data_IF_917649748757
#
_entry.id   IF_917649748757
#
_cell.length_a   1.000
_cell.length_b   1.000
_cell.length_c   1.000
_cell.angle_alpha   90.00
_cell.angle_beta   90.00
_cell.angle_gamma   90.00
#
_symmetry.space_group_name_H-M   'P 1'
#
loop_
_entity.id
_entity.type
_entity.pdbx_description
1 polymer ?
#
# COMPACT_ATOMS: atom_id res chain seq x y z
N UNK A 1 -9.99 0.33 -22.19
CA UNK A 1 -9.05 -0.20 -21.30
C UNK A 1 -9.43 0.19 -20.32
N UNK A 2 -9.71 -0.37 -18.89
CA UNK A 2 -9.85 0.00 -17.55
C UNK A 2 -8.80 0.12 -16.20
N UNK A 3 -8.54 0.41 -15.87
CA UNK A 3 -7.44 0.54 -14.58
C UNK A 3 -7.92 1.24 -13.22
N UNK A 4 -7.49 0.05 -12.08
CA UNK A 4 -7.97 0.59 -10.77
C UNK A 4 -6.75 0.49 -10.01
N UNK A 5 -6.51 1.06 -8.88
CA UNK A 5 -5.33 1.54 -7.98
C UNK A 5 -5.98 0.50 -6.75
N UNK A 6 -5.27 -0.31 -6.34
CA UNK A 6 -5.55 -0.99 -4.84
C UNK A 6 -4.57 -0.74 -3.65
N UNK A 7 -4.73 0.03 -2.69
CA UNK A 7 -3.85 -0.09 -1.20
C UNK A 7 -3.54 -1.68 -0.90
N UNK A 8 -2.61 -1.44 -0.58
CA UNK A 8 -2.15 -3.28 0.60
C UNK A 8 -1.10 -2.65 1.70
N UNK A 9 -1.59 -2.94 2.44
CA UNK A 9 -0.69 -2.54 3.56
C UNK A 9 0.40 -3.51 4.18
N UNK A 10 0.49 -5.06 3.94
CA UNK A 10 1.55 -5.61 3.83
C UNK A 10 1.47 -6.90 2.56
N UNK A 11 3.17 -6.74 2.40
CA UNK A 11 3.65 -7.16 1.07
C UNK A 11 2.71 -8.99 0.77
N UNK A 12 2.74 -9.86 2.38
CA UNK A 12 1.73 -10.96 2.39
C UNK A 12 0.57 -11.05 1.73
N UNK A 13 0.40 -9.89 1.49
CA UNK A 13 -1.13 -9.89 1.42
C UNK A 13 -1.60 -9.10 -0.35
N UNK A 14 -0.44 -9.32 -1.20
CA UNK A 14 -0.53 -8.98 -2.58
C UNK A 14 -0.53 -10.49 -3.23
N UNK A 15 -0.58 -11.65 -2.66
CA UNK A 15 -1.47 -13.42 -3.67
C UNK A 15 -2.25 -13.70 -3.37
N UNK A 16 -3.30 -12.73 -2.32
CA UNK A 16 -4.53 -12.30 -1.14
C UNK A 16 -5.30 -11.74 -2.11
N UNK A 17 -4.73 -10.52 -2.52
CA UNK A 17 -5.38 -9.01 -3.39
C UNK A 17 -5.49 -9.90 -4.94
N UNK A 18 -4.37 -10.35 -5.47
CA UNK A 18 -4.49 -11.24 -6.52
C UNK A 18 -5.52 -11.93 -7.34
N UNK A 19 -5.54 -12.83 -6.41
CA UNK A 19 -6.76 -13.97 -6.26
C UNK A 19 -8.01 -13.35 -5.93
N UNK A 20 -8.03 -11.95 -5.47
CA UNK A 20 -9.66 -11.91 -5.27
C UNK A 20 -10.00 -10.62 -6.36
N UNK A 21 -8.84 -10.70 -6.88
CA UNK A 21 -9.36 -9.20 -8.01
C UNK A 21 -9.21 -9.94 -9.40
N UNK A 22 -8.56 -11.40 -9.74
CA UNK A 22 -8.27 -11.75 -10.95
C UNK A 22 -9.78 -12.88 -11.30
N UNK A 23 -10.59 -12.81 -9.80
CA UNK A 23 -11.86 -13.73 -10.34
C UNK A 23 -12.58 -12.62 -11.17
N UNK A 24 -12.51 -11.14 -10.59
CA UNK A 24 -13.44 -10.23 -11.49
C UNK A 24 -12.93 -9.92 -12.98
N UNK A 25 -12.04 -10.51 -13.88
CA UNK A 25 -10.99 -9.67 -14.33
C UNK A 25 -9.94 -8.93 -14.42
N UNK A 26 -9.87 -8.65 -13.29
CA UNK A 26 -8.74 -7.59 -13.35
C UNK A 26 -7.30 -8.31 -12.89
N UNK A 27 -6.52 -7.59 -13.61
CA UNK A 27 -5.14 -8.41 -13.96
C UNK A 27 -4.04 -7.27 -13.16
N UNK A 28 -2.77 -7.63 -12.09
CA UNK A 28 -2.07 -6.63 -11.92
C UNK A 28 -1.21 -5.66 -13.08
N UNK A 29 -0.88 -5.10 -13.08
CA UNK A 29 0.01 -5.08 -14.06
C UNK A 29 1.30 -4.04 -13.15
N UNK A 30 1.41 -3.86 -11.94
CA UNK A 30 2.38 -3.09 -11.49
C UNK A 30 2.69 -3.58 -10.00
N UNK A 31 3.18 -3.56 -9.51
CA UNK A 31 3.47 -2.97 -7.53
C UNK A 31 4.05 -1.91 -7.01
N UNK A 32 3.82 -1.18 -7.24
CA UNK A 32 4.64 0.11 -6.21
C UNK A 32 4.93 0.22 -5.01
N UNK A 33 6.09 0.50 -4.97
CA UNK A 33 6.11 0.36 -3.12
C UNK A 33 6.57 2.40 -3.18
N UNK A 34 5.88 2.81 -2.11
CA UNK A 34 5.84 4.25 -1.86
C UNK A 34 6.63 4.10 -0.46
N UNK A 35 7.42 5.13 -0.39
CA UNK A 35 8.05 5.29 1.04
C UNK A 35 7.47 6.39 1.68
N UNK A 36 6.84 7.36 2.35
CA UNK A 36 6.37 8.36 3.05
C UNK A 36 7.39 8.66 3.80
N UNK A 37 7.89 9.49 4.51
CA UNK A 37 8.36 10.31 5.44
C UNK A 37 7.45 10.81 6.06
N UNK A 38 7.11 10.47 7.51
CA UNK A 38 6.12 10.94 7.94
C UNK A 38 6.76 11.21 9.46
N UNK A 39 6.35 12.48 10.07
CA UNK A 39 6.67 13.15 11.25
C UNK A 39 5.68 12.20 12.47
N UNK A 40 6.20 11.07 13.32
CA UNK A 40 5.37 10.48 14.44
C UNK A 40 5.76 11.69 15.37
N UNK A 41 4.94 11.47 16.45
CA UNK A 41 4.84 12.27 17.95
C UNK A 41 4.67 10.96 18.78
N UNK A 42 5.87 10.99 19.31
CA UNK A 42 5.84 9.45 20.91
C UNK A 42 6.32 10.43 22.16
N UNK A 43 5.94 9.69 23.62
CA UNK A 43 6.59 9.98 24.65
C UNK A 43 7.58 9.54 25.33
N UNK A 44 8.60 10.40 25.91
CA UNK A 44 9.89 9.55 26.02
C UNK A 44 9.41 9.28 27.01
N UNK A 45 10.71 7.84 28.20
CA UNK A 45 10.31 7.79 29.61
C UNK A 45 10.24 8.94 30.55
N UNK A 46 10.34 10.34 30.15
CA UNK A 46 10.54 10.92 31.03
C UNK A 46 9.02 11.86 30.78
N UNK A 47 8.17 11.46 30.00
CA UNK A 47 7.08 12.13 29.78
C UNK A 47 7.08 13.11 28.80
N UNK A 48 7.83 13.61 28.04
CA UNK A 48 8.04 14.44 27.36
C UNK A 48 7.98 14.24 25.70
N UNK A 49 6.97 14.70 25.09
CA UNK A 49 6.82 14.69 23.63
C UNK A 49 7.80 15.11 22.89
N UNK A 50 8.32 13.88 22.06
CA UNK A 50 9.58 14.22 20.86
C UNK A 50 8.79 13.74 19.78
N UNK A 51 9.18 14.25 18.64
CA UNK A 51 8.93 13.86 17.11
C UNK A 51 10.27 13.39 16.76
N UNK A 52 9.60 12.41 15.88
CA UNK A 52 10.84 11.52 15.24
C UNK A 52 10.36 11.37 13.56
N UNK A 53 11.26 11.57 12.39
CA UNK A 53 10.82 11.59 11.37
C UNK A 53 10.92 9.64 11.04
N UNK A 54 9.89 8.96 10.43
CA UNK A 54 9.83 7.57 10.62
C UNK A 54 9.71 7.39 8.97
N UNK A 55 9.97 6.42 8.25
CA UNK A 55 9.91 5.97 7.07
C UNK A 55 8.66 4.66 7.08
N UNK A 56 7.46 5.47 6.76
CA UNK A 56 6.30 4.24 6.47
C UNK A 56 6.44 3.80 4.74
N UNK A 57 6.28 2.59 4.39
CA UNK A 57 6.34 1.76 3.55
C UNK A 57 5.07 1.55 2.92
N UNK A 58 4.44 1.80 1.93
CA UNK A 58 3.17 1.91 1.12
C UNK A 58 3.08 1.04 0.18
N UNK A 59 2.47 -0.33 0.24
CA UNK A 59 2.18 -0.73 -1.24
C UNK A 59 0.75 -0.39 -2.45
N UNK A 60 1.45 -0.35 -3.45
CA UNK A 60 -0.47 0.35 -4.23
C UNK A 60 0.45 -1.04 -5.62
N UNK A 61 -1.05 -1.85 -5.43
CA UNK A 61 -1.02 -2.62 -7.18
C UNK A 61 -1.70 -1.97 -7.68
N UNK A 62 -1.30 -1.66 -9.17
CA UNK A 62 -2.19 -1.49 -10.07
C UNK A 62 -2.98 -2.58 -10.84
N UNK A 63 -3.76 -2.54 -10.98
CA UNK A 63 -4.74 -3.96 -11.91
C UNK A 63 -5.39 -3.05 -13.20
N UNK A 64 -5.52 -4.01 -14.15
CA UNK A 64 -6.40 -3.29 -15.47
C UNK A 64 -7.52 -4.64 -16.10
N UNK A 65 -7.74 -4.23 -17.21
CA UNK A 65 -8.98 -5.25 -17.86
C UNK A 65 -9.12 -4.31 -18.86
N UNK A 66 -9.25 -5.51 -19.80
CA UNK A 66 -10.33 -4.93 -21.26
C UNK A 66 -11.75 -4.35 -20.84
N UNK A 67 -11.84 -3.37 -21.67
CA UNK A 67 -13.38 -2.44 -21.38
C UNK A 67 -14.08 -3.60 -22.21
N UNK A 68 -15.08 -4.38 -22.18
CA UNK A 68 -16.29 -5.28 -22.96
C UNK A 68 -16.74 -3.79 -23.53
#
# INVERSE_FOLDING_TARGET
>A
MEFQARRIDDMSQIDDKFNQYSADDWYPLFVIRDVEELLESYEDSDGRNQTRTVDEVRWRMLFGRDAQ
#
